data_IF_465685849946
#
_entry.id   IF_465685849946
#
_cell.length_a   1.000
_cell.length_b   1.000
_cell.length_c   1.000
_cell.angle_alpha   90.00
_cell.angle_beta   90.00
_cell.angle_gamma   90.00
#
_symmetry.space_group_name_H-M   'P 1'
#
loop_
_entity.id
_entity.type
_entity.pdbx_description
1 polymer ?
#
# COMPACT_ATOMS: atom_id res chain seq x y z
N UNK A 1 -4.65 -11.14 -2.44
CA UNK A 1 -5.07 -12.40 -3.06
C UNK A 1 -5.95 -13.08 -2.90
N UNK A 2 -6.43 -13.59 -2.03
CA UNK A 2 -8.19 -14.56 -2.14
C UNK A 2 -9.21 -13.89 -2.22
N UNK A 3 -9.42 -12.57 -1.49
CA UNK A 3 -10.28 -11.42 -1.87
C UNK A 3 -10.65 -11.21 -3.14
N UNK A 4 -9.36 -11.12 -4.05
CA UNK A 4 -9.43 -10.57 -5.47
C UNK A 4 -10.19 -11.65 -6.08
N UNK A 5 -9.78 -12.78 -6.09
CA UNK A 5 -10.32 -13.93 -6.73
C UNK A 5 -11.36 -14.02 -6.72
N UNK A 6 -12.34 -14.06 -5.52
CA UNK A 6 -14.05 -13.71 -5.27
C UNK A 6 -14.57 -12.62 -6.16
N UNK A 7 -13.63 -11.62 -6.52
CA UNK A 7 -14.13 -10.28 -7.28
C UNK A 7 -14.38 -10.70 -8.33
N UNK A 8 -13.50 -11.84 -9.14
CA UNK A 8 -13.32 -11.94 -10.48
C UNK A 8 -14.82 -13.14 -11.04
N UNK A 9 -15.26 -12.54 -12.28
CA UNK A 9 -16.49 -12.57 -12.05
C UNK A 9 -16.53 -14.10 -13.35
N UNK A 10 -15.17 -14.44 -14.22
CA UNK A 10 -14.52 -15.37 -15.17
C UNK A 10 -13.92 -16.10 -14.32
N UNK A 11 -13.57 -17.40 -13.75
CA UNK A 11 -12.75 -17.96 -12.85
C UNK A 11 -12.03 -19.31 -13.84
N UNK A 12 -12.74 -19.20 -15.03
CA UNK A 12 -11.89 -19.62 -16.17
C UNK A 12 -10.30 -19.84 -16.27
N UNK A 13 -10.19 -18.88 -16.66
CA UNK A 13 -8.44 -18.52 -17.05
C UNK A 13 -8.30 -17.38 -16.21
N UNK A 14 -7.27 -17.62 -14.79
CA UNK A 14 -6.65 -16.24 -14.18
C UNK A 14 -5.29 -16.52 -13.95
N UNK A 15 -4.91 -15.44 -14.21
CA UNK A 15 -3.11 -15.16 -14.41
C UNK A 15 -3.17 -14.54 -13.20
N UNK A 16 -2.28 -14.59 -12.26
CA UNK A 16 -1.69 -13.75 -11.16
C UNK A 16 -0.12 -13.62 -11.90
N UNK A 17 0.10 -12.11 -11.87
CA UNK A 17 1.50 -11.71 -11.68
C UNK A 17 2.36 -10.86 -10.43
N UNK A 18 3.11 -11.27 -10.32
CA UNK A 18 3.74 -10.60 -9.12
C UNK A 18 5.44 -11.41 -8.98
N UNK A 19 5.98 -10.27 -8.36
CA UNK A 19 7.39 -10.22 -8.29
C UNK A 19 8.07 -11.38 -7.82
N UNK A 20 9.05 -12.30 -8.55
CA UNK A 20 9.66 -13.69 -8.50
C UNK A 20 9.90 -13.92 -6.87
N UNK A 21 9.93 -13.47 -6.14
CA UNK A 21 10.53 -13.58 -4.71
C UNK A 21 9.19 -14.22 -4.35
N UNK A 22 7.89 -13.42 -4.52
CA UNK A 22 6.53 -13.87 -3.69
C UNK A 22 6.39 -15.01 -4.70
N UNK A 23 6.56 -14.87 -5.77
CA UNK A 23 5.71 -16.38 -6.67
C UNK A 23 6.32 -17.79 -6.39
N UNK A 24 7.57 -17.50 -5.65
CA UNK A 24 7.71 -18.77 -5.30
C UNK A 24 6.91 -19.23 -3.97
N UNK A 25 6.90 -18.15 -2.98
CA UNK A 25 6.31 -18.78 -1.76
C UNK A 25 4.60 -18.60 -2.29
N UNK A 26 4.18 -18.35 -2.99
CA UNK A 26 2.29 -18.23 -3.63
C UNK A 26 2.17 -19.42 -4.51
N UNK A 27 3.12 -20.49 -5.31
CA UNK A 27 3.12 -21.56 -5.49
C UNK A 27 2.64 -22.41 -4.15
N UNK A 28 3.60 -22.20 -3.25
CA UNK A 28 3.55 -23.61 -2.68
C UNK A 28 1.92 -23.50 -1.54
N UNK A 29 1.62 -22.20 -1.53
CA UNK A 29 0.28 -21.71 -1.03
C UNK A 29 -1.41 -21.82 -2.50
N UNK A 30 -0.50 -22.03 -3.29
CA UNK A 30 -1.88 -22.09 -4.94
C UNK A 30 -2.28 -23.34 -4.23
N UNK A 31 -1.45 -24.64 -4.04
CA UNK A 31 -1.90 -26.34 -4.08
C UNK A 31 -3.21 -25.99 -2.80
N UNK A 32 -2.89 -25.39 -1.55
CA UNK A 32 -4.33 -25.07 -0.57
C UNK A 32 -5.44 -24.50 -1.19
N UNK A 33 -5.13 -23.32 -1.60
CA UNK A 33 -6.05 -21.90 -2.44
C UNK A 33 -7.02 -22.88 -3.33
N UNK A 34 -6.59 -23.86 -4.42
CA UNK A 34 -7.32 -24.38 -4.99
C UNK A 34 -8.21 -25.12 -4.84
N UNK A 35 -8.50 -26.09 -3.47
CA UNK A 35 -9.22 -26.69 -3.36
C UNK A 35 -10.33 -25.69 -2.64
N UNK A 36 -9.84 -24.63 -1.74
CA UNK A 36 -10.89 -23.41 -1.22
C UNK A 36 -11.92 -22.62 -2.44
N UNK A 37 -11.35 -22.64 -3.53
CA UNK A 37 -12.24 -21.83 -4.60
C UNK A 37 -12.58 -22.71 -5.87
N UNK A 38 -13.54 -22.55 -5.17
CA UNK A 38 -14.90 -24.16 -6.21
C UNK A 38 -14.65 -22.86 -7.62
N UNK A 39 -14.31 -23.41 -8.96
CA UNK A 39 -14.66 -23.27 -10.17
C UNK A 39 -13.45 -22.45 -10.70
N UNK A 40 -12.55 -22.62 -10.30
CA UNK A 40 -10.90 -22.38 -10.39
C UNK A 40 -10.25 -23.44 -11.48
N UNK A 41 -10.34 -23.11 -12.90
CA UNK A 41 -10.22 -24.39 -13.54
C UNK A 41 -8.66 -23.86 -14.69
N UNK A 42 -8.23 -23.21 -14.71
CA UNK A 42 -7.05 -22.80 -14.74
C UNK A 42 -6.54 -21.20 -14.39
N UNK A 43 -5.61 -21.79 -13.08
CA UNK A 43 -4.63 -20.64 -12.30
C UNK A 43 -2.90 -20.69 -12.67
N UNK A 44 -2.97 -19.80 -13.59
CA UNK A 44 -1.35 -19.48 -13.60
C UNK A 44 -0.53 -18.37 -12.72
N UNK A 45 0.41 -18.79 -11.82
CA UNK A 45 1.48 -17.17 -11.11
C UNK A 45 2.78 -17.39 -12.40
N UNK A 46 2.18 -16.32 -12.79
CA UNK A 46 3.41 -15.44 -13.65
C UNK A 46 5.24 -14.75 -12.66
N UNK A 47 5.99 -14.88 -12.82
CA UNK A 47 6.89 -14.41 -12.22
C UNK A 47 7.01 -12.92 -13.22
N UNK A 48 7.55 -11.71 -12.36
CA UNK A 48 7.53 -10.66 -13.26
C UNK A 48 8.45 -9.37 -12.27
N UNK A 49 9.19 -9.34 -12.71
CA UNK A 49 10.34 -8.21 -12.07
C UNK A 49 10.20 -6.88 -12.44
N UNK A 50 9.42 -6.52 -13.08
CA UNK A 50 8.89 -5.16 -13.55
C UNK A 50 7.97 -4.78 -12.34
N UNK A 51 7.36 -5.85 -11.46
CA UNK A 51 6.42 -5.79 -10.15
C UNK A 51 7.37 -5.75 -9.23
N UNK A 52 7.19 -4.24 -8.25
CA UNK A 52 7.51 -4.65 -6.56
C UNK A 52 7.24 -5.52 -5.72
N UNK A 53 8.25 -6.38 -4.89
CA UNK A 53 7.64 -6.92 -3.92
C UNK A 53 6.61 -6.57 -3.02
N UNK A 54 5.65 -7.24 -3.58
CA UNK A 54 4.36 -7.23 -2.76
C UNK A 54 3.25 -6.62 -3.68
N UNK A 55 3.84 -6.23 -5.01
CA UNK A 55 2.78 -6.17 -6.12
C UNK A 55 2.17 -7.47 -6.32
N UNK A 56 0.83 -7.65 -6.25
CA UNK A 56 0.58 -8.58 -7.14
C UNK A 56 -0.98 -8.29 -7.86
N UNK A 57 -0.57 -8.76 -9.30
CA UNK A 57 -1.79 -8.27 -10.91
C UNK A 57 -2.17 -9.20 -11.14
N UNK A 58 -3.89 -9.84 -10.68
CA UNK A 58 -4.89 -10.80 -11.30
C UNK A 58 -5.14 -10.21 -12.18
N UNK A 59 -5.27 -11.15 -13.27
CA UNK A 59 -5.97 -10.77 -14.92
C UNK A 59 -6.77 -12.10 -15.23
N UNK A 60 -7.87 -11.71 -15.45
CA UNK A 60 -8.92 -13.03 -16.46
C UNK A 60 -9.49 -12.17 -17.52
N UNK A 61 -9.10 -12.67 -18.43
CA UNK A 61 -10.30 -12.96 -19.52
C UNK A 61 -11.04 -11.05 -19.92
N UNK A 62 -9.94 -9.87 -20.11
CA UNK A 62 -10.27 -8.80 -19.78
C UNK A 62 -10.52 -7.96 -18.71
N UNK A 63 -10.44 -8.45 -17.10
CA UNK A 63 -10.85 -7.86 -16.05
C UNK A 63 -9.50 -8.19 -15.46
N UNK A 64 -8.58 -7.15 -15.37
CA UNK A 64 -7.23 -6.70 -14.42
C UNK A 64 -7.65 -5.93 -13.26
N UNK A 65 -7.39 -6.82 -12.03
CA UNK A 65 -7.28 -6.59 -10.46
C UNK A 65 -6.35 -5.93 -10.07
N UNK A 66 -6.15 -4.82 -9.85
CA UNK A 66 -4.41 -5.00 -8.95
C UNK A 66 -5.11 -5.10 -7.13
N UNK A 67 -4.39 -6.34 -6.67
CA UNK A 67 -4.64 -6.50 -5.69
C UNK A 67 -2.89 -6.28 -4.49
N UNK A 68 -2.19 -5.20 -5.43
CA UNK A 68 -1.02 -5.25 -4.49
C UNK A 68 -1.21 -4.57 -2.88
N UNK A 69 -0.14 -4.76 -2.13
CA UNK A 69 -0.06 -4.69 -1.03
C UNK A 69 0.02 -2.69 -0.61
N UNK A 70 0.08 -1.97 -1.62
CA UNK A 70 -0.07 -0.73 -1.83
C UNK A 70 -1.42 -0.33 -2.00
N UNK A 71 -2.01 -0.90 -3.30
CA UNK A 71 -3.81 -0.32 -3.22
C UNK A 71 -4.51 -1.36 -1.96
N UNK A 72 -3.92 -1.80 -1.68
CA UNK A 72 -4.94 -2.67 -0.58
C UNK A 72 -4.82 -1.32 0.58
N UNK A 73 -3.83 -0.61 0.67
CA UNK A 73 -3.62 0.08 1.89
C UNK A 73 -4.43 1.24 1.77
N UNK A 74 -3.79 1.50 0.26
CA UNK A 74 -4.54 2.93 0.10
C UNK A 74 -6.05 2.80 0.24
N UNK A 75 -6.67 1.82 -0.42
CA UNK A 75 -8.17 1.47 -0.51
C UNK A 75 -8.71 1.37 1.16
N UNK A 76 -8.04 0.74 2.19
CA UNK A 76 -8.48 0.89 3.80
C UNK A 76 -8.04 2.15 4.01
N UNK A 77 -6.86 3.11 3.53
CA UNK A 77 -7.23 4.20 4.61
C UNK A 77 -8.63 5.07 3.93
N UNK A 78 -8.99 5.00 2.43
CA UNK A 78 -9.89 5.70 2.42
C UNK A 78 -11.46 5.03 2.73
N UNK A 79 -11.15 3.76 2.92
CA UNK A 79 -12.78 3.53 3.47
C UNK A 79 -12.27 3.94 4.73
N UNK A 80 -11.51 3.69 5.39
CA UNK A 80 -11.46 4.19 7.08
C UNK A 80 -12.02 5.64 7.34
N UNK A 81 -10.96 6.51 6.16
CA UNK A 81 -11.23 7.83 5.93
C UNK A 81 -13.06 8.36 5.92
N UNK A 82 -13.23 7.64 4.71
CA UNK A 82 -15.12 7.61 4.20
C UNK A 82 -15.59 7.34 5.92
N UNK A 83 -15.54 6.79 6.88
CA UNK A 83 -16.37 5.85 7.66
C UNK A 83 -15.96 6.58 8.71
N UNK A 84 -15.17 7.68 9.17
CA UNK A 84 -14.65 8.58 9.93
C UNK A 84 -15.78 9.37 10.31
N UNK A 85 -16.79 9.54 11.17
CA UNK A 85 -17.48 10.66 11.31
C UNK A 85 -16.84 12.01 11.49
N UNK A 86 -17.26 13.28 10.33
CA UNK A 86 -16.81 14.37 10.05
C UNK A 86 -17.14 14.97 11.72
N UNK A 87 -16.93 14.49 13.39
CA UNK A 87 -17.00 15.43 13.91
C UNK A 87 -15.49 15.03 15.55
N UNK A 88 -15.23 16.13 15.03
CA UNK A 88 -14.16 17.02 16.07
C UNK A 88 -13.07 15.53 16.17
N UNK A 89 -11.80 15.86 15.59
CA UNK A 89 -10.65 15.26 16.18
C UNK A 89 -10.51 16.13 17.52
N UNK A 90 -10.42 15.68 18.55
CA UNK A 90 -9.97 16.19 19.39
C UNK A 90 -8.53 16.08 19.58
N UNK A 91 -7.52 16.37 19.39
CA UNK A 91 -6.34 16.59 19.45
C UNK A 91 -5.76 16.07 20.94
N UNK A 92 -5.30 14.62 21.00
CA UNK A 92 -5.43 13.90 22.37
C UNK A 92 -3.88 14.45 22.37
N UNK A 93 -3.25 15.86 22.92
CA UNK A 93 -2.44 16.12 22.89
C UNK A 93 -1.71 14.96 24.55
N UNK A 94 -1.22 14.28 24.26
CA UNK A 94 -0.67 14.11 25.97
C UNK A 94 0.28 15.12 26.26
N UNK A 95 -0.05 15.19 27.73
CA UNK A 95 0.71 16.27 28.66
C UNK A 95 2.02 15.90 29.01
N UNK A 96 2.58 15.57 27.81
CA UNK A 96 4.04 15.68 27.61
C UNK A 96 4.70 16.20 26.50
N UNK A 97 3.72 16.66 24.89
CA UNK A 97 3.70 16.66 23.88
C UNK A 97 3.82 18.65 24.26
N UNK A 98 3.66 19.12 24.63
CA UNK A 98 3.90 20.61 24.87
C UNK A 98 5.37 20.71 23.65
N UNK A 99 5.16 22.12 22.66
CA UNK A 99 6.28 22.07 21.89
C UNK A 99 7.05 23.55 22.90
N UNK A 100 8.48 22.75 23.26
CA UNK A 100 9.08 23.32 24.12
C UNK A 100 9.61 24.19 22.96
N UNK A 101 9.11 25.50 23.01
CA UNK A 101 9.10 26.86 22.47
C UNK A 101 10.51 26.67 22.03
N UNK A 102 11.47 25.88 21.34
CA UNK A 102 12.71 26.70 20.73
C UNK A 102 12.69 27.66 20.30
N UNK A 103 12.79 29.29 20.88
CA UNK A 103 12.49 30.12 20.32
C UNK A 103 13.45 29.97 18.55
N UNK A 104 13.34 30.82 17.84
CA UNK A 104 14.09 30.97 16.69
C UNK A 104 15.31 31.97 17.42
N UNK A 105 16.44 31.69 17.58
CA UNK A 105 17.51 32.11 17.69
C UNK A 105 18.12 33.21 16.82
N UNK A 106 17.49 34.68 16.53
CA UNK A 106 17.72 35.64 15.67
C UNK A 106 18.90 35.93 15.96
N UNK A 107 20.03 35.36 15.38
CA UNK A 107 21.38 36.03 15.30
C UNK A 107 21.33 37.30 15.18
N UNK A 108 22.29 38.45 15.82
CA UNK A 108 22.26 39.65 15.94
C UNK A 108 23.30 39.38 14.21
N UNK A 109 23.33 40.51 13.44
CA UNK A 109 24.55 41.07 12.60
C UNK A 109 25.46 41.36 13.06
N UNK A 110 26.60 40.89 12.55
CA UNK A 110 27.82 41.82 12.69
C UNK A 110 27.89 42.90 12.40
N UNK A 111 28.18 44.21 12.98
CA UNK A 111 28.13 45.47 12.35
C UNK A 111 29.34 45.63 12.10
N UNK A 112 29.61 45.91 10.57
CA UNK A 112 31.10 45.48 10.13
C UNK A 112 31.06 47.53 9.81
N UNK A 113 31.46 48.56 11.15
CA UNK A 113 32.53 49.64 11.41
C UNK A 113 33.69 49.49 10.63
N UNK A 114 34.26 50.08 9.76
CA UNK A 114 35.51 50.29 9.45
C UNK A 114 35.84 50.54 7.97
N UNK A 115 35.78 51.78 7.26
CA UNK A 115 37.16 52.21 7.20
C UNK A 115 37.80 52.34 5.70
N UNK A 116 36.89 53.29 4.69
CA UNK A 116 38.27 53.82 3.89
C UNK A 116 38.81 53.60 3.08
N UNK A 117 39.68 54.12 1.96
CA UNK A 117 40.73 54.88 1.63
C UNK A 117 40.78 56.23 2.05
#
# INVERSE_FOLDING_TARGET
>A
MRHALLQVPDRRRVVLRMHPGDAAHAQERLQGLTAEVVGLEHFEITADAALARGACVLQSQGTRIDASLAGCWERLGNELLALAPAADCAEIVQPGDAPTASAPQVAPLPSSTGAKP
#
